data_IF_900909877338
#
_entry.id   IF_900909877338
#
_cell.length_a   1.000
_cell.length_b   1.000
_cell.length_c   1.000
_cell.angle_alpha   90.00
_cell.angle_beta   90.00
_cell.angle_gamma   90.00
#
_symmetry.space_group_name_H-M   'P 1'
#
loop_
_entity.id
_entity.type
_entity.pdbx_description
1 polymer ?
#
# COMPACT_ATOMS: atom_id res chain seq x y z
N UNK A 1 -4.79 -19.54 -28.39
CA UNK A 1 -6.38 -19.07 -28.27
C UNK A 1 -6.79 -19.63 -27.47
N UNK A 2 -6.64 -21.27 -26.76
CA UNK A 2 -7.46 -21.68 -25.62
C UNK A 2 -7.58 -21.49 -23.95
N UNK A 3 -6.58 -20.34 -23.64
CA UNK A 3 -6.45 -20.14 -22.62
C UNK A 3 -7.43 -18.90 -21.86
N UNK A 4 -7.96 -18.44 -22.67
CA UNK A 4 -9.06 -17.37 -22.57
C UNK A 4 -10.33 -18.15 -21.82
N UNK A 5 -10.95 -19.36 -22.01
CA UNK A 5 -12.12 -19.44 -21.64
C UNK A 5 -12.19 -20.04 -20.41
N UNK A 6 -11.41 -20.23 -19.64
CA UNK A 6 -10.98 -20.82 -18.78
C UNK A 6 -11.15 -19.92 -16.91
N UNK A 7 -11.41 -18.52 -17.49
CA UNK A 7 -11.51 -18.03 -16.18
C UNK A 7 -13.10 -17.56 -16.04
N UNK A 8 -13.64 -17.89 -17.60
CA UNK A 8 -15.10 -17.45 -17.21
C UNK A 8 -15.91 -18.56 -16.56
N UNK A 9 -15.00 -19.69 -16.98
CA UNK A 9 -15.51 -21.29 -16.56
C UNK A 9 -15.72 -21.51 -14.83
N UNK A 10 -14.53 -20.28 -14.40
CA UNK A 10 -15.22 -20.33 -12.63
C UNK A 10 -16.28 -19.31 -12.01
N UNK A 11 -16.34 -18.67 -12.97
CA UNK A 11 -17.70 -18.41 -12.45
C UNK A 11 -18.60 -18.49 -12.61
N UNK A 12 -18.83 -19.49 -13.73
CA UNK A 12 -20.55 -20.32 -13.84
C UNK A 12 -20.49 -21.72 -12.81
N UNK A 13 -19.06 -21.94 -12.10
CA UNK A 13 -18.99 -23.14 -11.77
C UNK A 13 -19.52 -23.15 -10.18
N UNK A 14 -19.58 -21.25 -9.76
CA UNK A 14 -19.62 -21.09 -8.50
C UNK A 14 -21.39 -20.99 -8.23
N UNK A 15 -22.10 -21.43 -8.86
CA UNK A 15 -23.83 -20.97 -8.62
C UNK A 15 -24.30 -22.87 -8.11
N UNK A 16 -23.06 -24.11 -7.83
CA UNK A 16 -23.65 -25.37 -7.54
C UNK A 16 -23.31 -25.83 -6.20
N UNK A 17 -22.59 -24.86 -5.22
CA UNK A 17 -21.88 -25.54 -4.44
C UNK A 17 -22.90 -24.82 -3.17
N UNK A 18 -23.66 -26.41 -2.53
CA UNK A 18 -24.38 -26.10 -1.26
C UNK A 18 -23.75 -25.47 0.28
N UNK A 19 -23.92 -24.57 0.91
CA UNK A 19 -23.86 -24.27 2.22
C UNK A 19 -23.01 -25.09 2.66
N UNK A 20 -21.81 -24.80 1.88
CA UNK A 20 -20.38 -24.86 3.25
C UNK A 20 -19.68 -23.23 3.07
N UNK A 21 -19.27 -23.13 4.14
CA UNK A 21 -18.41 -21.72 3.93
C UNK A 21 -17.74 -22.23 2.70
N UNK A 22 -17.83 -21.04 1.58
CA UNK A 22 -16.76 -21.52 0.38
C UNK A 22 -15.59 -20.97 0.46
N UNK A 23 -15.50 -20.52 1.62
CA UNK A 23 -14.27 -19.97 1.92
C UNK A 23 -13.32 -21.21 2.86
N UNK A 24 -14.07 -22.01 3.57
CA UNK A 24 -13.34 -22.49 4.62
C UNK A 24 -12.10 -23.17 5.04
N UNK A 25 -11.50 -23.82 4.10
CA UNK A 25 -9.59 -23.69 4.01
C UNK A 25 -9.20 -22.71 4.38
N UNK A 26 -9.57 -21.68 3.06
CA UNK A 26 -9.01 -20.36 2.37
C UNK A 26 -8.62 -19.39 3.26
N UNK A 27 -9.58 -19.47 4.38
CA UNK A 27 -10.15 -18.39 5.05
C UNK A 27 -10.76 -18.56 6.64
N UNK A 28 -10.66 -17.07 7.52
CA UNK A 28 -10.93 -17.35 8.71
C UNK A 28 -9.73 -18.27 9.88
N UNK A 29 -8.57 -18.38 9.13
CA UNK A 29 -7.67 -18.49 10.21
C UNK A 29 -7.19 -17.48 11.26
N UNK A 30 -7.13 -17.60 11.99
CA UNK A 30 -6.41 -16.45 12.82
C UNK A 30 -5.59 -17.60 13.79
N UNK A 31 -4.21 -16.80 13.21
CA UNK A 31 -3.35 -17.04 13.59
C UNK A 31 -2.66 -16.75 14.81
N UNK A 32 -2.90 -16.08 16.04
CA UNK A 32 -3.42 -15.46 17.10
C UNK A 32 -3.47 -16.67 18.40
N UNK A 33 -1.55 -16.72 19.02
CA UNK A 33 -1.91 -17.70 19.84
C UNK A 33 -1.08 -19.13 19.18
N UNK A 34 -1.13 -19.04 17.79
CA UNK A 34 -0.53 -20.16 17.02
C UNK A 34 1.22 -20.22 17.08
N UNK A 35 1.70 -21.19 17.23
CA UNK A 35 3.51 -21.11 16.99
C UNK A 35 3.88 -20.30 16.25
N UNK A 36 3.88 -19.26 15.34
CA UNK A 36 3.47 -18.48 14.65
C UNK A 36 5.37 -17.59 15.12
N UNK A 37 6.23 -17.64 14.32
CA UNK A 37 7.42 -16.49 14.94
C UNK A 37 7.50 -15.41 14.13
N UNK A 38 6.97 -14.29 14.41
CA UNK A 38 7.53 -12.88 14.18
C UNK A 38 9.28 -12.40 14.54
N UNK A 39 10.01 -13.07 13.06
CA UNK A 39 11.02 -12.85 13.37
C UNK A 39 12.18 -11.44 12.54
N UNK A 40 11.81 -10.57 13.20
CA UNK A 40 12.80 -9.46 12.95
C UNK A 40 14.12 -9.02 11.74
N UNK A 41 14.99 -10.69 12.25
CA UNK A 41 16.05 -10.96 11.80
C UNK A 41 15.83 -11.44 10.10
N UNK A 42 14.29 -12.10 9.78
CA UNK A 42 13.97 -12.60 8.48
C UNK A 42 13.59 -11.54 7.64
N UNK A 43 13.48 -10.22 7.83
CA UNK A 43 13.69 -8.95 6.99
C UNK A 43 14.46 -9.04 5.53
N UNK A 44 14.42 -9.36 4.55
CA UNK A 44 15.34 -9.33 3.30
C UNK A 44 15.12 -8.05 2.53
N UNK A 45 13.96 -6.64 3.30
CA UNK A 45 13.74 -5.76 1.85
C UNK A 45 15.16 -4.52 2.64
N UNK A 46 15.57 -4.24 1.51
CA UNK A 46 16.62 -3.52 1.41
C UNK A 46 16.53 -2.84 1.54
N UNK A 47 17.99 -2.03 2.68
CA UNK A 47 17.61 -0.29 2.94
C UNK A 47 18.06 0.57 1.82
N UNK A 48 18.00 2.08 1.47
CA UNK A 48 18.97 2.94 1.02
C UNK A 48 18.53 4.25 1.63
N UNK A 49 19.38 4.72 1.43
CA UNK A 49 19.48 6.12 1.91
C UNK A 49 19.14 7.28 0.90
N UNK A 50 18.20 8.20 0.76
CA UNK A 50 18.19 9.17 -0.12
C UNK A 50 18.04 10.57 0.44
N UNK A 51 19.24 11.28 0.41
CA UNK A 51 19.47 12.64 1.16
C UNK A 51 18.82 13.67 0.14
N UNK A 52 17.53 14.35 0.82
CA UNK A 52 16.92 15.06 0.41
C UNK A 52 17.26 16.75 0.32
N UNK A 53 18.40 16.90 0.80
CA UNK A 53 19.57 18.31 0.65
C UNK A 53 20.15 17.84 -1.09
N UNK A 54 20.39 16.91 -1.47
CA UNK A 54 21.09 16.74 -2.36
C UNK A 54 19.42 16.91 -3.99
N UNK A 55 20.50 17.47 -5.24
CA UNK A 55 19.39 17.33 -6.31
C UNK A 55 18.40 16.43 -6.75
N UNK A 56 17.49 16.73 -6.75
CA UNK A 56 16.40 15.87 -7.09
C UNK A 56 16.62 14.76 -8.37
N UNK A 57 17.41 15.25 -8.95
CA UNK A 57 17.65 14.05 -10.33
C UNK A 57 18.68 13.24 -10.02
N UNK A 58 19.26 13.32 -8.63
CA UNK A 58 20.41 12.93 -8.64
C UNK A 58 19.99 11.60 -7.05
N UNK A 59 19.36 12.21 -6.12
CA UNK A 59 19.55 11.81 -4.99
C UNK A 59 18.90 9.85 -5.18
N UNK A 60 18.38 9.93 -6.05
CA UNK A 60 17.59 8.66 -6.53
C UNK A 60 18.64 7.50 -7.11
N UNK A 61 19.69 7.86 -7.02
CA UNK A 61 20.72 7.07 -8.19
C UNK A 61 20.81 5.92 -7.84
N UNK A 62 21.44 5.75 -7.03
CA UNK A 62 21.56 4.20 -5.87
C UNK A 62 20.49 3.27 -6.11
N UNK A 63 19.22 3.81 -5.53
CA UNK A 63 18.00 2.45 -6.02
C UNK A 63 17.83 2.30 -7.51
N UNK A 64 17.85 3.40 -8.14
CA UNK A 64 17.94 3.56 -10.03
C UNK A 64 18.78 2.32 -10.49
N UNK A 65 20.40 2.38 -10.22
CA UNK A 65 21.21 1.32 -10.48
C UNK A 65 21.19 -0.01 -10.77
N UNK A 66 20.47 0.38 -8.78
CA UNK A 66 20.27 -1.16 -8.38
C UNK A 66 19.12 -1.98 -8.79
N UNK A 67 17.94 -1.20 -9.42
CA UNK A 67 16.65 -2.11 -9.51
C UNK A 67 16.53 -1.69 -11.08
N UNK A 68 16.81 -0.86 -11.85
CA UNK A 68 16.59 -1.13 -13.41
C UNK A 68 16.16 -2.35 -14.35
N UNK A 69 16.99 -3.43 -14.16
CA UNK A 69 16.35 -4.14 -14.41
C UNK A 69 15.10 -4.94 -13.83
N UNK A 70 14.50 -4.84 -12.63
CA UNK A 70 13.45 -4.93 -11.49
C UNK A 70 12.62 -4.26 -12.50
N UNK A 71 12.82 -2.97 -12.02
CA UNK A 71 11.65 -2.17 -12.85
C UNK A 71 10.94 -2.23 -14.02
N UNK A 72 11.70 -2.83 -14.98
CA UNK A 72 11.73 -3.06 -16.29
C UNK A 72 10.60 -4.54 -16.52
N UNK A 73 11.44 -5.12 -15.72
CA UNK A 73 10.74 -6.56 -15.59
C UNK A 73 9.06 -6.33 -14.81
N UNK A 74 9.15 -5.35 -14.29
CA UNK A 74 7.73 -5.20 -13.03
C UNK A 74 6.52 -4.32 -14.31
N UNK A 75 7.56 -3.87 -15.28
CA UNK A 75 6.62 -2.75 -16.35
C UNK A 75 6.55 -3.72 -17.31
N UNK A 76 7.17 -4.77 -17.57
CA UNK A 76 6.85 -5.57 -18.76
C UNK A 76 5.47 -6.84 -18.73
N UNK A 77 5.59 -7.07 -16.96
CA UNK A 77 4.47 -8.02 -16.64
C UNK A 77 3.22 -6.96 -16.69
N UNK A 78 3.03 -5.67 -16.58
CA UNK A 78 2.09 -4.40 -16.46
C UNK A 78 1.52 -4.69 -17.66
N UNK A 79 2.61 -4.85 -18.89
CA UNK A 79 2.13 -4.60 -20.24
C UNK A 79 1.80 -5.74 -20.89
N UNK A 80 2.40 -6.94 -20.64
CA UNK A 80 1.61 -8.42 -20.96
C UNK A 80 -0.03 -8.95 -20.59
N UNK A 81 0.35 -8.11 -19.31
CA UNK A 81 -1.22 -8.19 -18.48
C UNK A 81 -2.38 -7.21 -19.07
N UNK A 82 -1.92 -6.35 -19.61
CA UNK A 82 -2.71 -5.09 -20.38
C UNK A 82 -2.99 -5.95 -21.78
N UNK A 83 -1.92 -6.16 -22.78
CA UNK A 83 -2.32 -6.71 -24.40
C UNK A 83 -3.00 -7.83 -23.85
N UNK A 84 -2.91 -8.79 -23.10
CA UNK A 84 -3.46 -9.48 -22.76
C UNK A 84 -5.10 -9.67 -22.80
N UNK A 85 -5.83 -8.98 -21.88
CA UNK A 85 -6.79 -8.60 -21.47
C UNK A 85 -7.35 -7.29 -22.25
N UNK A 86 -6.75 -6.04 -22.60
CA UNK A 86 -7.46 -4.90 -23.76
C UNK A 86 -6.63 -5.16 -24.95
N UNK A 87 -5.97 -5.65 -25.56
CA UNK A 87 -5.31 -5.18 -26.85
C UNK A 87 -3.80 -4.80 -26.58
N UNK A 88 -2.72 -4.92 -27.48
CA UNK A 88 -1.57 -4.84 -27.42
C UNK A 88 -1.51 -2.84 -27.67
N UNK A 89 -2.66 -2.28 -28.11
CA UNK A 89 -2.73 -0.30 -27.97
C UNK A 89 -2.45 -0.15 -26.96
N UNK A 90 -3.11 -0.63 -25.74
CA UNK A 90 -3.41 0.01 -23.98
C UNK A 90 -2.50 0.41 -23.91
N UNK A 91 -0.86 -0.35 -23.59
CA UNK A 91 0.06 -0.05 -23.18
C UNK A 91 0.46 0.51 -23.49
N UNK A 92 0.64 1.15 -24.95
CA UNK A 92 1.46 2.40 -25.52
C UNK A 92 0.52 3.54 -25.24
N UNK A 93 -0.66 3.43 -25.69
CA UNK A 93 -1.50 4.48 -25.09
C UNK A 93 -1.33 5.15 -23.68
N UNK A 94 -1.55 4.44 -22.52
CA UNK A 94 -1.24 4.80 -21.58
C UNK A 94 0.59 5.14 -20.79
N UNK A 95 1.35 4.90 -20.86
CA UNK A 95 3.01 5.34 -21.51
C UNK A 95 2.79 6.97 -22.27
N UNK A 96 2.07 6.92 -23.19
CA UNK A 96 1.88 8.30 -23.86
C UNK A 96 1.11 9.03 -23.06
N UNK A 97 0.13 8.69 -22.47
CA UNK A 97 -0.77 9.33 -21.16
C UNK A 97 -0.01 9.96 -20.25
N UNK A 98 0.83 9.07 -19.58
CA UNK A 98 1.62 9.57 -18.13
C UNK A 98 3.20 10.68 -18.90
N UNK A 99 3.36 9.93 -19.86
CA UNK A 99 4.49 11.15 -20.66
C UNK A 99 3.66 12.84 -21.12
N UNK A 100 2.76 12.71 -21.42
CA UNK A 100 1.74 14.05 -21.54
C UNK A 100 1.31 15.30 -20.58
N UNK A 101 1.34 13.48 -18.69
CA UNK A 101 1.22 14.44 -17.65
C UNK A 101 2.09 14.71 -16.97
N UNK A 102 3.35 14.39 -17.42
CA UNK A 102 4.52 14.32 -16.84
C UNK A 102 5.06 15.98 -16.53
N UNK A 103 4.71 16.63 -17.35
CA UNK A 103 5.15 18.43 -16.62
C UNK A 103 4.11 19.09 -15.58
N UNK A 104 3.25 18.17 -15.41
CA UNK A 104 2.06 18.58 -14.64
C UNK A 104 2.41 18.36 -13.43
N UNK A 105 3.53 17.17 -13.18
CA UNK A 105 3.81 16.18 -12.09
C UNK A 105 4.32 17.54 -10.86
N UNK A 106 4.55 17.75 -10.24
CA UNK A 106 4.53 18.85 -8.78
C UNK A 106 6.40 18.34 -8.87
N UNK A 107 7.29 19.46 -8.51
CA UNK A 107 8.63 19.29 -7.46
C UNK A 107 8.70 18.92 -6.37
N UNK A 108 9.64 18.09 -5.84
CA UNK A 108 10.47 17.77 -6.95
C UNK A 108 10.58 16.41 -7.54
N UNK A 109 9.38 15.85 -6.99
CA UNK A 109 9.48 14.21 -7.96
C UNK A 109 9.25 14.13 -9.37
N UNK A 110 8.99 15.86 -10.37
CA UNK A 110 8.98 15.63 -11.76
C UNK A 110 10.77 15.38 -11.56
N UNK A 111 11.69 15.81 -11.44
CA UNK A 111 12.92 16.23 -11.31
C UNK A 111 13.47 14.33 -11.03
N UNK A 112 13.11 13.93 -9.72
CA UNK A 112 12.81 12.83 -9.44
C UNK A 112 12.78 11.39 -10.26
N UNK A 113 11.86 12.13 -11.28
CA UNK A 113 11.38 11.00 -12.18
C UNK A 113 12.03 11.00 -13.80
N UNK A 114 13.07 11.87 -13.96
CA UNK A 114 13.84 12.17 -14.79
C UNK A 114 14.94 11.37 -13.97
N UNK A 115 15.68 11.77 -13.10
CA UNK A 115 17.33 11.09 -12.40
C UNK A 115 16.44 9.56 -12.40
N UNK A 116 15.86 8.94 -12.27
CA UNK A 116 15.04 7.63 -12.18
C UNK A 116 15.40 7.10 -13.38
N UNK A 117 14.36 7.71 -14.14
CA UNK A 117 14.57 7.28 -15.80
C UNK A 117 16.89 7.10 -15.94
N UNK A 118 17.17 8.03 -15.84
CA UNK A 118 18.56 8.49 -16.29
C UNK A 118 19.33 7.25 -15.94
N UNK A 119 19.16 6.94 -14.39
CA UNK A 119 20.34 5.88 -13.42
C UNK A 119 19.37 4.77 -14.20
N UNK A 120 18.40 4.33 -14.46
CA UNK A 120 17.93 2.68 -14.34
C UNK A 120 17.90 2.25 -15.67
N UNK A 121 17.85 3.21 -16.12
CA UNK A 121 17.84 2.98 -18.24
C UNK A 121 16.39 2.70 -18.51
N UNK A 122 15.40 2.90 -17.89
CA UNK A 122 13.77 2.99 -18.26
C UNK A 122 13.68 3.97 -19.14
N UNK A 123 12.68 3.71 -19.80
CA UNK A 123 11.87 5.51 -20.42
C UNK A 123 11.34 6.30 -19.50
N UNK A 124 11.47 7.42 -19.66
CA UNK A 124 11.01 8.41 -18.45
C UNK A 124 9.36 8.19 -18.38
N UNK A 125 8.40 8.06 -19.48
CA UNK A 125 7.14 7.91 -19.63
C UNK A 125 7.09 6.39 -19.05
N UNK A 126 7.56 5.77 -19.03
CA UNK A 126 7.22 4.25 -18.15
C UNK A 126 7.78 4.79 -17.01
N UNK A 127 8.23 5.13 -16.14
CA UNK A 127 8.17 5.35 -15.07
C UNK A 127 7.69 6.69 -14.22
N UNK A 128 6.96 7.97 -15.27
CA UNK A 128 5.79 8.53 -14.99
C UNK A 128 4.51 7.50 -14.62
N UNK A 129 4.26 6.32 -15.66
CA UNK A 129 3.15 5.71 -15.73
C UNK A 129 3.35 5.18 -14.65
N UNK A 130 4.11 4.31 -13.75
CA UNK A 130 4.92 3.52 -12.77
C UNK A 130 4.41 4.29 -11.28
N UNK A 131 4.43 6.05 -11.55
CA UNK A 131 4.12 6.55 -10.19
C UNK A 131 2.50 6.87 -10.26
N UNK A 132 2.00 6.96 -11.37
CA UNK A 132 0.40 7.21 -11.14
C UNK A 132 -0.36 6.07 -11.47
N UNK A 133 0.37 5.19 -11.71
CA UNK A 133 -0.50 3.48 -11.85
C UNK A 133 -0.98 3.37 -10.74
N UNK A 134 -0.43 3.75 -9.27
CA UNK A 134 -0.85 3.01 -7.98
C UNK A 134 -2.17 3.68 -7.55
N UNK A 135 -2.98 5.08 -8.35
CA UNK A 135 -3.71 5.38 -7.74
C UNK A 135 -5.34 4.33 -8.44
N UNK A 136 -4.80 2.99 -8.96
CA UNK A 136 -5.73 2.19 -10.01
C UNK A 136 -6.16 1.04 -9.73
N UNK A 137 -4.74 0.49 -8.63
CA UNK A 137 -4.60 -1.03 -8.11
C UNK A 137 -4.51 -1.46 -7.08
N UNK A 138 -5.52 -1.23 -6.20
CA UNK A 138 -4.59 -1.86 -4.86
C UNK A 138 -5.81 -2.65 -4.07
N UNK A 139 -5.18 -3.48 -3.10
CA UNK A 139 -5.70 -4.13 -2.08
C UNK A 139 -5.15 -3.66 -0.51
N UNK A 140 -5.75 -3.68 0.69
CA UNK A 140 -4.57 -3.67 2.21
C UNK A 140 -5.58 -3.66 2.86
N UNK A 141 -4.71 -4.14 4.19
CA UNK A 141 -4.86 -4.42 5.56
C UNK A 141 -4.32 -2.91 6.27
N UNK A 142 -4.80 -2.38 6.90
CA UNK A 142 -4.11 -1.31 8.18
C UNK A 142 -4.60 -1.65 9.28
N UNK A 143 -3.91 -1.29 10.53
CA UNK A 143 -4.26 -1.54 11.82
C UNK A 143 -3.21 -0.33 12.36
N UNK A 144 -4.22 0.23 13.31
CA UNK A 144 -3.32 0.86 14.70
C UNK A 144 -4.17 0.71 15.69
N UNK A 145 -3.28 0.30 16.69
CA UNK A 145 -3.13 -0.29 17.60
C UNK A 145 -2.76 0.30 19.19
N UNK A 146 -3.79 0.67 20.39
CA UNK A 146 -2.99 0.91 21.34
C UNK A 146 -3.19 0.13 22.59
N UNK A 147 -1.69 -0.47 22.91
CA UNK A 147 -1.48 -1.23 24.06
C UNK A 147 -2.40 -1.13 25.14
N UNK A 148 -1.87 -1.81 26.55
CA UNK A 148 -2.93 -1.77 27.87
C UNK A 148 -1.98 -0.56 28.36
N UNK A 149 -1.08 -0.01 27.86
CA UNK A 149 0.11 0.67 28.37
C UNK A 149 -0.37 2.15 27.72
N UNK A 150 -1.26 2.59 26.85
CA UNK A 150 -1.43 3.31 25.73
C UNK A 150 -0.02 3.56 24.69
N UNK A 151 0.82 2.77 24.49
CA UNK A 151 1.91 2.76 23.37
C UNK A 151 1.32 2.54 22.18
N UNK A 152 1.37 3.11 21.30
CA UNK A 152 0.76 3.10 19.98
C UNK A 152 1.86 2.19 18.94
N UNK A 153 0.98 1.30 18.20
CA UNK A 153 1.70 0.25 17.08
C UNK A 153 0.74 0.82 16.15
N UNK A 154 1.31 0.36 15.07
CA UNK A 154 0.85 0.49 13.86
C UNK A 154 1.23 -0.48 12.47
N UNK A 155 0.63 -1.72 11.94
CA UNK A 155 0.82 -2.59 11.57
C UNK A 155 0.26 -2.39 9.70
N UNK A 156 0.71 -3.19 8.82
CA UNK A 156 -0.09 -3.34 7.36
C UNK A 156 0.58 -4.33 6.65
N UNK A 157 -0.57 -5.17 5.54
CA UNK A 157 -0.51 -5.68 4.53
C UNK A 157 -0.50 -5.05 3.08
N UNK A 158 0.46 -4.73 2.24
CA UNK A 158 0.07 -4.15 1.36
C UNK A 158 0.22 -5.92 0.01
N UNK A 159 -1.39 -5.39 -0.31
CA UNK A 159 -1.39 -6.46 -1.25
C UNK A 159 -1.72 -5.58 -2.64
N UNK A 160 -1.19 -6.52 -4.16
CA UNK A 160 -1.52 -5.81 -5.52
C UNK A 160 -1.63 -7.03 -6.32
N UNK A 161 -2.87 -7.29 -6.79
CA UNK A 161 -2.93 -8.22 -7.48
C UNK A 161 -4.25 -8.49 -8.27
N UNK A 162 -5.28 -7.22 -7.87
CA UNK A 162 -6.48 -7.08 -8.49
C UNK A 162 -6.93 -7.16 -9.93
N UNK A 163 -7.25 -8.33 -10.20
CA UNK A 163 -7.45 -8.61 -12.15
C UNK A 163 -6.51 -8.94 -13.03
N UNK A 164 -5.18 -9.57 -12.23
CA UNK A 164 -3.88 -9.66 -12.93
C UNK A 164 -4.02 -11.04 -13.79
N UNK A 165 -2.94 -11.45 -14.21
CA UNK A 165 -2.53 -13.23 -14.98
C UNK A 165 -2.15 -13.88 -13.75
N UNK A 166 -3.31 -14.98 -13.07
CA UNK A 166 -3.08 -16.21 -12.59
C UNK A 166 -2.07 -17.43 -12.86
N UNK A 167 -0.58 -17.05 -12.54
CA UNK A 167 0.03 -18.35 -12.85
C UNK A 167 0.00 -19.54 -12.11
N UNK A 168 -1.09 -20.62 -12.77
CA UNK A 168 -1.63 -21.97 -12.44
C UNK A 168 -0.07 -23.11 -11.94
N UNK A 169 1.09 -22.57 -12.56
CA UNK A 169 1.76 -23.39 -11.71
C UNK A 169 2.22 -23.27 -10.82
N UNK A 170 2.55 -21.63 -10.48
CA UNK A 170 3.15 -21.23 -9.31
C UNK A 170 2.18 -21.03 -7.76
N UNK A 171 0.72 -20.74 -8.67
CA UNK A 171 -0.15 -20.09 -7.89
C UNK A 171 -0.24 -19.09 -7.13
N UNK A 172 0.13 -17.70 -7.97
CA UNK A 172 0.50 -16.76 -7.79
C UNK A 172 0.28 -15.71 -9.00
N UNK A 173 -0.43 -14.39 -8.32
CA UNK A 173 -0.67 -13.60 -9.49
C UNK A 173 0.99 -12.82 -9.75
N UNK A 174 0.78 -13.07 -11.22
CA UNK A 174 2.75 -12.35 -11.70
C UNK A 174 2.60 -10.64 -11.54
N UNK A 175 1.86 -10.16 -11.35
CA UNK A 175 1.92 -8.51 -10.90
C UNK A 175 2.74 -8.67 -9.49
N UNK A 176 1.98 -9.43 -8.55
CA UNK A 176 2.54 -9.73 -7.19
C UNK A 176 3.75 -9.82 -7.02
N UNK A 177 4.06 -11.24 -7.73
CA UNK A 177 5.43 -11.42 -8.01
C UNK A 177 6.53 -10.49 -8.31
N UNK A 178 6.44 -9.53 -8.96
CA UNK A 178 7.05 -9.22 -10.06
C UNK A 178 7.61 -8.01 -8.65
N UNK A 179 6.33 -7.11 -8.25
CA UNK A 179 6.57 -6.26 -7.57
C UNK A 179 7.41 -6.79 -6.30
N UNK A 180 7.36 -7.98 -5.58
CA UNK A 180 7.87 -7.97 -4.51
C UNK A 180 9.75 -7.99 -4.58
N UNK A 181 10.29 -8.09 -6.07
CA UNK A 181 11.64 -7.38 -6.05
C UNK A 181 12.13 -6.42 -6.36
N UNK A 182 11.06 -5.51 -6.19
CA UNK A 182 11.09 -4.33 -6.30
C UNK A 182 10.82 -2.98 -5.45
N UNK A 183 10.47 -4.28 -3.76
CA UNK A 183 10.02 -3.70 -2.55
C UNK A 183 11.16 -3.22 -1.89
N UNK A 184 11.55 -1.91 -1.61
CA UNK A 184 12.40 -1.08 -0.40
C UNK A 184 12.10 -0.49 0.54
N UNK A 185 13.11 -0.80 1.64
CA UNK A 185 13.14 0.75 2.63
C UNK A 185 13.81 1.64 2.44
N UNK A 186 13.36 2.71 2.66
CA UNK A 186 14.11 4.24 2.36
C UNK A 186 14.20 4.58 3.36
N UNK A 187 15.45 5.37 4.03
CA UNK A 187 15.87 6.30 4.94
C UNK A 187 15.55 7.72 4.27
N UNK A 188 15.14 8.80 4.44
CA UNK A 188 14.78 10.01 4.09
C UNK A 188 15.71 10.75 4.88
N UNK A 189 16.75 11.42 4.49
CA UNK A 189 17.48 12.03 4.99
C UNK A 189 18.01 13.84 4.73
N UNK A 190 17.68 14.64 5.75
CA UNK A 190 17.62 16.12 5.46
C UNK A 190 18.62 16.91 6.51
N UNK A 191 19.71 17.59 6.71
CA UNK A 191 20.42 18.21 7.30
C UNK A 191 21.58 17.58 7.97
N UNK A 192 21.55 16.09 7.45
CA UNK A 192 22.63 15.01 8.35
C UNK A 192 21.62 14.00 8.90
N UNK A 193 20.26 14.19 9.19
CA UNK A 193 20.00 13.25 9.76
C UNK A 193 18.60 12.93 9.34
N UNK A 194 18.20 11.48 9.30
CA UNK A 194 17.08 10.96 9.03
C UNK A 194 15.65 11.96 9.42
N UNK A 195 14.93 12.07 8.49
CA UNK A 195 13.88 12.59 8.59
C UNK A 195 12.74 12.53 8.79
N UNK A 196 12.41 10.93 7.75
CA UNK A 196 11.16 9.95 8.05
C UNK A 196 12.42 8.74 7.10
N UNK A 197 11.31 7.33 7.56
CA UNK A 197 11.44 6.02 6.70
C UNK A 197 10.07 5.97 6.45
N UNK A 198 10.29 5.22 4.99
CA UNK A 198 9.57 4.65 4.32
C UNK A 198 9.55 3.35 3.70
N UNK A 199 8.32 2.40 3.45
CA UNK A 199 8.55 1.16 2.18
C UNK A 199 7.64 1.94 1.17
N UNK A 200 8.87 1.54 0.28
CA UNK A 200 8.06 2.24 -1.05
C UNK A 200 8.85 0.61 -2.48
N UNK A 201 8.13 1.28 -3.86
CA UNK A 201 8.68 0.35 -4.76
C UNK A 201 10.17 1.13 -5.43
N UNK A 202 10.67 0.76 -6.03
CA UNK A 202 12.00 1.12 -6.96
C UNK A 202 11.45 1.45 -7.71
N UNK A 203 11.36 2.69 -8.31
CA UNK A 203 10.86 3.42 -9.86
C UNK A 203 9.83 4.23 -9.03
N UNK A 204 8.97 4.17 -7.74
CA UNK A 204 7.99 4.72 -7.38
C UNK A 204 8.29 5.69 -6.42
N UNK A 205 8.20 7.04 -6.84
CA UNK A 205 8.52 7.94 -5.82
C UNK A 205 8.25 8.91 -5.05
N UNK A 206 7.26 8.02 -4.49
CA UNK A 206 5.76 8.07 -3.52
C UNK A 206 6.36 7.12 -2.24
N UNK A 207 5.56 7.56 -0.87
CA UNK A 207 5.67 6.70 0.26
C UNK A 207 4.43 6.13 0.45
N UNK A 208 4.23 4.91 0.80
CA UNK A 208 2.96 4.34 0.90
C UNK A 208 2.53 4.03 2.74
N UNK A 209 3.81 4.07 3.08
CA UNK A 209 3.90 3.32 4.10
C UNK A 209 5.03 3.78 5.15
N UNK A 210 4.88 4.89 5.80
CA UNK A 210 6.06 6.05 6.72
C UNK A 210 6.14 6.27 8.45
N UNK A 211 6.79 5.90 8.44
CA UNK A 211 7.41 6.88 10.01
C UNK A 211 8.08 8.56 10.06
N UNK A 212 7.55 8.71 11.02
CA UNK A 212 8.33 10.11 11.30
C UNK A 212 8.96 9.98 12.62
N UNK A 213 10.40 9.63 12.68
CA UNK A 213 10.63 9.35 14.35
C UNK A 213 10.53 10.32 15.24
N UNK A 214 9.95 9.46 16.37
CA UNK A 214 9.24 10.37 17.74
C UNK A 214 7.87 11.16 17.63
N UNK A 215 7.18 11.37 16.05
CA UNK A 215 6.32 11.83 15.66
C UNK A 215 5.02 11.00 15.30
N UNK A 216 4.99 10.77 14.52
CA UNK A 216 3.66 9.62 13.99
C UNK A 216 3.72 8.57 12.79
N UNK A 217 3.28 7.72 12.32
CA UNK A 217 3.30 6.80 11.26
C UNK A 217 2.02 7.12 10.70
N UNK A 218 2.15 6.32 9.15
CA UNK A 218 0.98 6.42 8.19
C UNK A 218 1.30 5.17 7.16
N UNK A 219 -0.04 4.53 6.74
CA UNK A 219 -0.27 3.88 5.47
C UNK A 219 -1.30 4.21 4.91
N UNK A 220 -1.29 4.38 3.57
CA UNK A 220 -2.38 4.79 2.91
C UNK A 220 -3.07 3.17 1.82
N UNK A 221 -4.50 3.04 2.13
CA UNK A 221 -5.28 2.14 1.49
C UNK A 221 -5.84 3.00 0.38
N UNK A 222 -5.91 2.55 -0.81
CA UNK A 222 -6.75 2.35 -2.13
C UNK A 222 -8.22 2.72 -1.44
N UNK A 223 -9.17 3.75 -1.83
CA UNK A 223 -10.82 3.74 -1.73
C UNK A 223 -11.24 3.77 -3.15
N UNK A 224 -12.06 2.65 -3.50
CA UNK A 224 -12.52 3.13 -4.99
C UNK A 224 -13.93 3.86 -4.47
N UNK A 225 -13.90 4.66 -5.93
CA UNK A 225 -14.19 5.81 -6.27
C UNK A 225 -13.92 6.40 -7.66
N UNK A 226 -14.94 7.56 -8.15
CA UNK A 226 -14.56 8.22 -9.35
C UNK A 226 -13.70 9.14 -9.33
N UNK A 227 -11.61 8.97 -9.33
CA UNK A 227 -10.90 9.65 -9.94
C UNK A 227 -10.73 10.17 -11.10
N UNK A 228 -11.78 9.00 -11.84
CA UNK A 228 -11.65 9.09 -13.38
C UNK A 228 -11.77 10.96 -13.99
N UNK A 229 -12.21 11.94 -13.67
CA UNK A 229 -12.75 13.33 -13.95
C UNK A 229 -11.03 13.65 -13.86
N UNK A 230 -10.83 13.79 -12.40
CA UNK A 230 -9.72 14.57 -11.95
C UNK A 230 -7.93 13.71 -12.65
N UNK A 231 -8.15 12.58 -12.76
CA UNK A 231 -6.63 11.82 -13.59
C UNK A 231 -6.80 12.14 -14.97
N UNK A 232 -8.38 12.36 -15.99
CA UNK A 232 -8.55 12.98 -16.91
C UNK A 232 -8.12 14.65 -16.94
N UNK A 233 -8.73 15.60 -16.15
CA UNK A 233 -8.46 16.89 -15.60
C UNK A 233 -6.78 17.00 -15.88
N UNK A 234 -5.85 16.04 -15.15
CA UNK A 234 -4.64 16.14 -14.93
C UNK A 234 -3.51 15.91 -16.17
N UNK A 235 -3.47 14.25 -16.99
CA UNK A 235 -3.41 14.46 -17.84
C UNK A 235 -3.40 15.43 -19.14
N UNK A 236 -4.39 15.61 -19.76
CA UNK A 236 -5.21 16.17 -20.79
C UNK A 236 -5.27 17.46 -20.75
N UNK A 237 -5.30 18.03 -19.35
CA UNK A 237 -6.05 19.57 -19.19
C UNK A 237 -5.15 20.71 -18.49
N UNK A 238 -4.03 19.95 -17.62
CA UNK A 238 -2.68 20.22 -17.47
C UNK A 238 -3.62 20.98 -16.02
N UNK A 239 -4.71 20.57 -15.25
CA UNK A 239 -5.07 20.69 -14.33
C UNK A 239 -3.98 20.42 -13.08
N UNK A 240 -3.92 21.47 -12.62
CA UNK A 240 -2.54 20.97 -11.47
C UNK A 240 -2.79 21.67 -10.12
N UNK A 241 -2.45 21.33 -9.32
CA UNK A 241 -2.71 22.04 -7.36
C UNK A 241 -3.31 20.32 -7.24
N UNK A 242 -3.29 19.26 -7.25
CA UNK A 242 -3.98 17.67 -6.56
C UNK A 242 -3.20 17.16 -6.63
N UNK A 243 -2.81 16.29 -5.26
CA UNK A 243 -1.39 15.77 -5.14
C UNK A 243 -2.43 13.93 -5.41
N UNK A 244 -0.92 13.34 -6.10
CA UNK A 244 -1.33 12.04 -5.63
C UNK A 244 -1.49 11.79 -4.18
N UNK A 245 -1.56 10.25 -3.61
CA UNK A 245 -2.16 10.14 -2.42
C UNK A 245 -0.53 9.55 -2.38
N UNK A 246 0.33 9.05 -2.87
CA UNK A 246 1.76 8.59 -2.96
C UNK A 246 2.63 9.87 -2.20
N UNK A 247 2.36 11.18 -3.06
CA UNK A 247 2.53 12.07 -2.53
C UNK A 247 2.34 12.86 -1.59
N UNK A 248 1.24 13.15 -1.26
CA UNK A 248 0.04 13.20 0.01
C UNK A 248 0.94 13.15 1.29
N UNK A 249 1.35 11.38 1.16
CA UNK A 249 1.98 11.00 2.49
C UNK A 249 3.47 11.04 2.41
N UNK A 250 4.26 11.50 1.33
CA UNK A 250 5.65 11.72 1.88
C UNK A 250 5.56 13.17 1.79
N UNK A 251 5.07 14.36 1.35
CA UNK A 251 4.57 15.99 1.82
C UNK A 251 4.46 15.72 3.23
N UNK A 252 3.36 15.22 3.76
CA UNK A 252 3.31 14.96 5.34
C UNK A 252 3.93 14.28 5.85
N UNK A 253 4.60 13.43 5.58
CA UNK A 253 6.20 13.32 6.24
C UNK A 253 7.16 14.28 6.08
N UNK A 254 7.24 14.81 5.22
CA UNK A 254 8.55 16.47 5.13
C UNK A 254 8.27 16.81 6.00
N UNK A 255 6.97 17.64 6.11
CA UNK A 255 6.18 18.47 6.14
C UNK A 255 5.62 18.47 7.76
N UNK A 256 4.94 17.71 8.44
CA UNK A 256 4.58 17.22 9.33
C UNK A 256 5.57 17.04 10.41
N UNK A 257 5.06 17.64 11.84
CA UNK A 257 6.09 17.12 12.99
C UNK A 257 5.84 16.07 13.68
N UNK A 258 4.31 16.47 14.09
CA UNK A 258 3.30 15.91 14.44
C UNK A 258 2.42 15.33 13.95
N UNK A 259 1.98 14.67 15.49
CA UNK A 259 0.42 13.64 14.44
C UNK A 259 -1.05 14.25 14.30
N UNK A 260 -1.49 15.75 15.24
CA UNK A 260 -1.99 16.63 14.64
C UNK A 260 -1.82 17.50 13.66
N UNK A 261 -0.77 18.07 13.14
CA UNK A 261 -0.48 18.34 11.92
C UNK A 261 -0.37 17.44 10.76
N UNK A 262 -0.21 16.43 11.25
CA UNK A 262 -0.56 15.16 9.71
C UNK A 262 -1.78 14.86 9.88
N UNK A 263 -2.99 14.98 10.77
CA UNK A 263 -4.10 14.87 10.56
C UNK A 263 -4.49 15.97 10.13
N UNK A 264 -4.56 17.73 9.99
CA UNK A 264 -4.79 18.72 9.45
C UNK A 264 -4.48 18.64 8.15
N UNK A 265 -3.23 18.26 7.59
CA UNK A 265 -2.82 18.10 6.25
C UNK A 265 -3.73 17.22 5.67
N UNK A 266 -3.56 15.99 5.75
CA UNK A 266 -4.20 14.43 5.56
C UNK A 266 -5.33 15.20 5.14
N UNK A 267 -6.71 15.39 6.19
CA UNK A 267 -7.92 16.21 6.53
C UNK A 267 -8.21 17.40 5.05
N UNK A 268 -7.19 17.93 4.64
CA UNK A 268 -7.58 18.82 3.56
C UNK A 268 -7.03 19.35 2.71
N UNK A 269 -5.54 18.54 2.36
CA UNK A 269 -4.76 18.19 0.62
C UNK A 269 -5.70 17.68 -0.02
N UNK A 270 -5.66 18.87 -1.36
CA UNK A 270 -6.03 18.44 -2.68
C UNK A 270 -6.05 16.89 -3.08
N UNK A 271 -6.92 15.84 -3.55
CA UNK A 271 -6.04 14.92 -4.36
C UNK A 271 -6.93 14.19 -5.71
N UNK A 272 -6.08 13.67 -6.34
CA UNK A 272 -6.34 13.34 -7.64
C UNK A 272 -7.50 12.19 -7.48
N UNK A 273 -7.18 11.35 -6.79
CA UNK A 273 -8.09 10.15 -6.32
C UNK A 273 -8.39 9.97 -4.58
N UNK A 274 -9.59 9.36 -4.70
CA UNK A 274 -10.25 8.80 -3.44
C UNK A 274 -9.20 7.93 -2.58
N UNK A 275 -9.46 7.64 -1.43
CA UNK A 275 -8.14 6.95 -0.38
C UNK A 275 -8.28 7.30 1.16
N UNK A 276 -7.61 6.40 2.15
CA UNK A 276 -7.92 6.20 3.26
C UNK A 276 -6.28 6.48 3.87
N UNK A 277 -6.18 7.81 4.87
CA UNK A 277 -4.82 7.48 5.37
C UNK A 277 -5.16 7.06 6.60
N UNK A 278 -4.51 6.38 6.89
CA UNK A 278 -4.48 5.42 8.36
C UNK A 278 -3.03 6.06 8.70
N UNK A 279 -3.28 6.65 10.25
CA UNK A 279 -2.26 7.42 10.83
C UNK A 279 -1.85 6.73 12.48
N UNK A 280 -1.04 6.45 13.16
CA UNK A 280 -1.04 6.60 14.41
C UNK A 280 0.70 7.52 15.06
N UNK A 281 0.01 8.02 15.92
CA UNK A 281 0.98 8.85 16.48
C UNK A 281 1.47 8.45 17.51
N UNK A 282 2.19 8.81 18.92
CA UNK A 282 2.67 8.63 19.88
C UNK A 282 1.86 8.64 20.99
N UNK A 283 0.67 9.35 21.06
CA UNK A 283 0.52 9.29 22.82
C UNK A 283 -0.96 8.84 22.68
N UNK A 284 -1.47 8.25 23.87
CA UNK A 284 -3.07 7.33 23.74
C UNK A 284 -4.19 8.18 23.37
N UNK A 285 -4.85 7.29 22.49
CA UNK A 285 -5.76 8.00 21.79
C UNK A 285 -5.14 8.26 20.34
N UNK A 286 -4.00 8.44 19.85
CA UNK A 286 -3.60 8.86 18.69
C UNK A 286 -3.38 7.72 17.98
N UNK A 287 -4.56 7.78 16.84
CA UNK A 287 -5.05 6.63 16.04
C UNK A 287 -6.07 6.42 14.87
N UNK A 288 -6.21 7.15 13.79
CA UNK A 288 -7.17 7.56 12.96
C UNK A 288 -7.25 6.79 11.96
N UNK A 289 -8.04 6.69 11.35
CA UNK A 289 -8.58 6.41 9.66
C UNK A 289 -9.23 7.82 9.49
N UNK A 290 -9.20 8.24 8.26
CA UNK A 290 -9.34 9.84 7.55
C UNK A 290 -9.62 9.24 6.11
N UNK A 291 -11.03 8.80 5.95
CA UNK A 291 -11.38 8.68 4.74
C UNK A 291 -11.62 9.70 3.70
N UNK A 292 -11.09 9.98 2.60
CA UNK A 292 -11.02 11.26 1.64
C UNK A 292 -11.89 10.39 0.54
N UNK A 293 -12.76 11.57 -0.04
CA UNK A 293 -12.77 11.88 -1.21
C UNK A 293 -11.73 13.15 -1.73
N UNK A 294 -11.53 13.09 -3.43
CA UNK A 294 -10.51 13.87 -3.89
C UNK A 294 -10.56 15.42 -2.90
N UNK A 295 -11.98 16.08 -2.68
CA UNK A 295 -11.62 17.44 -2.52
C UNK A 295 -12.52 17.80 -0.87
N UNK A 296 -12.53 16.44 0.06
CA UNK A 296 -13.02 16.63 0.61
C UNK A 296 -12.82 15.62 2.04
N UNK A 297 -12.96 15.96 3.14
CA UNK A 297 -12.94 14.54 4.37
C UNK A 297 -13.74 14.12 4.47
N UNK A 298 -14.61 12.74 4.32
CA UNK A 298 -15.43 12.43 4.11
C UNK A 298 -16.46 10.93 5.87
N UNK A 299 -15.46 11.39 6.25
CA UNK A 299 -15.12 10.73 8.12
C UNK A 299 -13.71 10.45 8.61
N UNK A 300 -13.64 10.72 10.11
CA UNK A 300 -12.36 10.38 10.82
C UNK A 300 -12.92 9.37 11.98
N UNK A 301 -12.89 8.12 11.86
CA UNK A 301 -12.30 7.01 13.03
C UNK A 301 -11.43 7.13 14.08
N UNK A 302 -11.05 7.22 14.84
CA UNK A 302 -10.29 7.60 15.86
C UNK A 302 -10.61 6.25 16.61
N UNK A 303 -9.15 5.87 17.51
CA UNK A 303 -9.19 5.08 18.75
C UNK A 303 -10.12 5.86 19.93
N UNK A 304 -10.72 5.07 20.86
CA UNK A 304 -11.79 5.43 21.69
C UNK A 304 -11.87 4.46 22.80
N UNK A 305 -10.92 4.55 23.91
CA UNK A 305 -10.94 3.11 24.55
C UNK A 305 -12.06 3.06 25.43
N UNK A 306 -13.08 4.29 25.58
CA UNK A 306 -14.16 4.51 26.75
C UNK A 306 -15.09 3.39 25.77
N UNK A 307 -15.45 2.94 24.46
CA UNK A 307 -15.84 2.26 23.74
C UNK A 307 -15.54 0.14 23.77
N UNK A 308 -16.45 -0.35 24.00
CA UNK A 308 -15.69 -2.04 23.32
C UNK A 308 -14.74 -1.97 22.30
N UNK A 309 -13.65 -2.62 22.63
CA UNK A 309 -12.66 -2.65 21.41
C UNK A 309 -12.31 -1.79 20.44
N UNK A 310 -12.41 -0.42 21.21
CA UNK A 310 -12.32 1.14 21.00
C UNK A 310 -10.61 1.48 20.72
N UNK A 311 -9.97 0.18 21.49
CA UNK A 311 -8.56 0.41 21.69
C UNK A 311 -7.68 0.30 20.22
N UNK A 312 -8.06 -0.02 19.26
CA UNK A 312 -7.68 -0.26 17.95
C UNK A 312 -9.09 0.59 16.30
N UNK A 313 -7.70 0.94 15.40
CA UNK A 313 -8.89 0.78 14.31
C UNK A 313 -8.03 0.02 12.93
N UNK A 314 -9.19 -0.31 12.29
CA UNK A 314 -8.55 -1.32 11.34
C UNK A 314 -9.24 -0.86 10.15
N UNK A 315 -8.61 -0.83 8.86
CA UNK A 315 -8.96 0.06 7.33
C UNK A 315 -8.32 -1.36 6.46
N UNK A 316 -9.63 -1.50 5.31
CA UNK A 316 -9.53 -2.63 4.47
C UNK A 316 -9.65 -1.57 3.29
N UNK A 317 -10.59 -2.03 2.50
CA UNK A 317 -10.89 -1.15 1.48
C UNK A 317 -12.11 -0.66 1.20
N UNK A 318 -13.20 -0.95 2.13
CA UNK A 318 -14.50 -0.56 2.07
C UNK A 318 -14.89 0.33 3.08
N UNK A 319 -15.34 1.34 2.74
CA UNK A 319 -15.89 2.13 3.94
C UNK A 319 -16.56 1.58 5.52
N UNK A 320 -16.59 2.51 5.99
CA UNK A 320 -16.98 2.54 7.43
C UNK A 320 -18.81 1.96 7.43
N UNK A 321 -19.67 2.28 6.82
CA UNK A 321 -20.71 2.14 7.06
C UNK A 321 -21.41 1.08 5.49
N UNK A 322 -20.31 0.70 4.61
CA UNK A 322 -20.63 -0.41 3.09
C UNK A 322 -20.45 -1.83 3.74
N UNK A 323 -21.08 -2.03 2.89
CA UNK A 323 -21.03 -4.07 3.68
C UNK A 323 -19.62 -4.53 2.29
N UNK A 324 -19.21 -5.13 2.96
CA UNK A 324 -17.54 -5.74 2.23
C UNK A 324 -18.45 -7.02 1.09
N UNK A 325 -17.77 -6.99 0.10
CA UNK A 325 -18.24 -7.85 -0.64
C UNK A 325 -17.60 -9.56 -0.10
N UNK A 326 -18.64 -10.17 -0.02
CA UNK A 326 -17.49 -11.81 0.65
C UNK A 326 -16.28 -12.48 0.21
N UNK A 327 -16.03 -12.09 -0.92
CA UNK A 327 -15.06 -12.49 -2.02
C UNK A 327 -13.54 -11.91 -1.24
N UNK A 328 -13.66 -10.31 -0.90
CA UNK A 328 -12.75 -9.93 -0.24
C UNK A 328 -12.86 -9.09 1.34
N UNK A 329 -14.03 -10.00 2.13
CA UNK A 329 -14.08 -9.72 3.16
C UNK A 329 -12.53 -9.96 4.16
N UNK A 330 -11.96 -9.14 4.36
CA UNK A 330 -10.91 -9.28 4.99
C UNK A 330 -10.76 -8.15 6.44
N UNK A 331 -12.15 -7.42 6.45
CA UNK A 331 -12.67 -6.38 8.04
C UNK A 331 -13.34 -7.32 8.53
N UNK A 332 -14.15 -8.15 8.07
CA UNK A 332 -14.48 -9.52 9.31
C UNK A 332 -13.66 -9.79 10.12
N UNK A 333 -12.75 -10.46 9.67
CA UNK A 333 -11.75 -11.64 9.63
C UNK A 333 -10.74 -11.05 10.64
N UNK A 334 -9.90 -10.06 10.31
CA UNK A 334 -8.99 -9.13 10.66
C UNK A 334 -9.79 -8.39 11.66
N UNK A 335 -11.27 -8.49 12.63
CA UNK A 335 -11.74 -7.19 13.79
C UNK A 335 -11.35 -8.60 14.83
N UNK A 336 -12.09 -9.78 13.99
CA UNK A 336 -12.13 -11.06 14.80
C UNK A 336 -10.58 -11.59 15.61
N UNK A 337 -9.85 -11.57 14.51
CA UNK A 337 -8.64 -11.93 15.46
C UNK A 337 -7.98 -10.84 16.10
N UNK A 338 -8.33 -9.42 15.99
CA UNK A 338 -7.51 -8.47 17.06
C UNK A 338 -8.31 -8.47 18.32
N UNK A 339 -9.51 -9.15 18.25
CA UNK A 339 -10.44 -9.14 19.57
C UNK A 339 -10.28 -10.35 20.38
N UNK A 340 -9.47 -11.57 19.38
CA UNK A 340 -9.05 -12.70 20.19
C UNK A 340 -7.51 -12.14 20.39
N UNK A 341 -6.50 -11.32 20.01
CA UNK A 341 -5.52 -10.81 20.42
C UNK A 341 -5.89 -10.34 21.79
N UNK A 342 -6.69 -9.40 22.26
CA UNK A 342 -6.81 -8.65 22.75
C UNK A 342 -5.71 -7.59 23.12
N UNK A 343 -6.26 -6.53 23.87
CA UNK A 343 -5.38 -5.15 24.16
C UNK A 343 -3.88 -5.27 24.92
N UNK A 344 -4.34 -6.28 25.64
CA UNK A 344 -3.11 -6.93 26.36
C UNK A 344 -1.68 -7.46 25.75
N UNK A 345 -1.89 -7.92 24.34
CA UNK A 345 -1.08 -8.37 23.80
C UNK A 345 -0.46 -7.47 22.47
N UNK A 346 -1.25 -6.25 22.35
CA UNK A 346 -0.91 -5.54 21.13
C UNK A 346 0.73 -4.94 21.43
N UNK A 347 1.52 -5.58 20.00
CA UNK A 347 2.95 -5.06 20.04
C UNK A 347 3.43 -5.61 18.24
N UNK A 348 4.84 -5.61 18.09
CA UNK A 348 4.75 -5.87 16.85
C UNK A 348 4.48 -7.64 16.15
N UNK A 349 4.55 -8.38 17.21
CA UNK A 349 4.34 -9.60 17.12
C UNK A 349 3.29 -9.84 17.19
N UNK A 350 2.42 -9.25 17.65
CA UNK A 350 0.92 -9.91 17.89
C UNK A 350 0.21 -9.37 16.75
N UNK A 351 0.51 -8.02 16.47
CA UNK A 351 -0.37 -7.57 15.09
C UNK A 351 0.19 -8.13 13.83
N UNK A 352 1.25 -8.61 13.78
CA UNK A 352 2.04 -9.45 12.58
C UNK A 352 1.20 -10.60 12.55
N UNK A 353 1.20 -11.61 13.82
CA UNK A 353 0.10 -12.94 13.62
C UNK A 353 -1.14 -12.27 12.80
N UNK A 354 -2.17 -10.97 13.39
CA UNK A 354 -3.29 -10.60 12.65
C UNK A 354 -3.21 -10.54 11.68
N UNK A 355 -2.03 -9.83 10.78
CA UNK A 355 -1.62 -9.44 9.57
C UNK A 355 -1.12 -10.84 8.60
N UNK A 356 -0.92 -11.77 9.45
CA UNK A 356 -0.27 -13.15 8.98
C UNK A 356 -1.57 -13.80 8.94
N UNK A 357 -2.71 -13.86 9.68
CA UNK A 357 -4.29 -14.56 9.44
C UNK A 357 -4.49 -14.55 8.42
N UNK A 358 -5.16 -15.16 7.92
CA UNK A 358 -5.97 -15.22 6.43
C UNK A 358 -7.64 -15.01 6.53
N UNK A 359 -8.11 -14.09 5.91
CA UNK A 359 -7.66 -13.91 4.48
C UNK A 359 -6.79 -12.45 4.81
N UNK A 360 -6.28 -11.86 5.41
CA UNK A 360 -5.40 -10.51 5.69
C UNK A 360 -4.44 -11.20 4.98
N UNK A 361 -4.02 -11.93 5.30
CA UNK A 361 -3.05 -12.82 4.51
C UNK A 361 -3.51 -13.18 3.29
N UNK A 362 -3.10 -13.10 1.96
CA UNK A 362 -3.54 -13.60 0.81
C UNK A 362 -2.85 -13.42 -0.05
N UNK A 363 -2.85 -14.47 -1.19
CA UNK A 363 -1.92 -14.40 -2.65
C UNK A 363 -1.57 -13.14 -3.15
N UNK A 364 -2.53 -11.81 -2.83
CA UNK A 364 -2.41 -10.08 -3.34
C UNK A 364 -1.04 -9.98 -2.40
N UNK A 365 -0.96 -10.19 -1.40
CA UNK A 365 -0.24 -9.64 -0.55
C UNK A 365 1.73 -9.74 -0.84
N UNK A 366 1.72 -8.11 -0.63
CA UNK A 366 3.23 -7.91 -1.54
C UNK A 366 4.45 -8.10 -0.35
N UNK A 367 4.01 -7.26 0.62
CA UNK A 367 4.62 -6.85 1.98
C UNK A 367 3.75 -6.92 3.12
N UNK A 368 4.37 -7.19 4.68
CA UNK A 368 3.79 -6.97 5.74
C UNK A 368 4.53 -5.50 6.42
N UNK A 369 4.40 -4.69 6.71
CA UNK A 369 5.13 -3.92 7.70
C UNK A 369 4.74 -3.09 9.18
N UNK A 370 5.61 -3.22 9.46
CA UNK A 370 5.24 -3.05 11.31
C UNK A 370 6.10 -1.87 11.85
N UNK A 371 5.49 -0.30 12.39
CA UNK A 371 6.04 0.45 12.94
C UNK A 371 5.23 0.74 14.14
N UNK A 372 6.92 1.72 15.03
CA UNK A 372 6.21 2.10 16.62
C UNK A 372 7.37 3.53 16.50
N UNK A 373 7.05 4.44 16.76
CA UNK A 373 7.29 5.66 16.97
C UNK A 373 8.13 5.97 18.10
N UNK A 374 7.67 5.37 19.51
CA UNK A 374 8.75 5.50 20.46
C UNK A 374 10.20 5.19 20.20
N UNK A 375 10.11 3.76 20.06
CA UNK A 375 11.26 2.85 19.71
C UNK A 375 11.26 3.39 18.16
N UNK A 376 12.02 3.90 17.37
CA UNK A 376 11.51 4.02 15.76
C UNK A 376 11.84 3.27 14.96
N UNK A 377 10.98 2.14 15.15
CA UNK A 377 10.81 1.04 13.86
C UNK A 377 9.82 1.26 13.18
N UNK A 378 10.50 0.77 11.60
CA UNK A 378 9.79 0.73 10.67
C UNK A 378 10.34 -0.40 9.99
N UNK A 379 9.84 -1.87 10.03
CA UNK A 379 10.07 -2.98 9.59
C UNK A 379 9.40 -3.58 8.12
N UNK A 380 9.61 -3.79 6.85
CA UNK A 380 9.36 -4.53 6.24
C UNK A 380 9.62 -6.12 5.96
N UNK A 381 8.37 -6.90 5.37
CA UNK A 381 8.40 -8.07 5.36
C UNK A 381 8.27 -8.64 3.84
N UNK A 382 8.88 -9.31 2.92
CA UNK A 382 8.24 -9.93 1.51
C UNK A 382 7.31 -11.21 2.27
N UNK A 383 6.23 -11.07 1.38
CA UNK A 383 4.71 -11.71 2.08
C UNK A 383 4.88 -13.21 0.91
N UNK A 384 4.55 -14.90 1.80
CA UNK A 384 3.98 -16.08 0.51
C UNK A 384 3.28 -16.44 1.28
N UNK A 385 2.19 -16.52 0.66
CA UNK A 385 0.87 -16.97 1.35
C UNK A 385 0.75 -18.38 0.46
N UNK A 386 1.13 -19.60 1.56
CA UNK A 386 1.24 -20.94 0.90
C UNK A 386 -0.24 -21.31 0.95
N UNK A 387 -0.27 -21.97 -0.22
CA UNK A 387 -1.65 -22.97 -0.01
C UNK A 387 -1.89 -24.31 1.24
N UNK A 388 -3.26 -24.09 1.76
CA UNK A 388 -4.13 -23.25 0.93
C UNK A 388 -4.58 -21.73 1.58
N UNK A 389 -4.41 -20.72 0.40
CA UNK A 389 -4.22 -19.70 0.83
C UNK A 389 -5.43 -18.90 -0.06
N UNK A 390 -6.14 -17.81 0.11
CA UNK A 390 -6.89 -17.12 -0.61
C UNK A 390 -6.28 -16.13 -1.28
N UNK A 391 -6.84 -15.76 -3.00
CA UNK A 391 -6.49 -15.45 -4.02
C UNK A 391 -6.14 -14.22 -3.69
N UNK A 392 -7.27 -13.29 -3.26
CA UNK A 392 -7.67 -11.76 -3.03
C UNK A 392 -7.60 -11.39 -1.30
#
# INVERSE_FOLDING_TARGET
>A
MPQMFTCFAIFSLLGLIQAGDPMGIYAAKCLVGEPYVYDPSSSTVPWYTVNLDEDPKTRWKDVARSHGPQIQAALNTVKIMLDGLLGEAIYPMLVSMAGKGLPNIPQPYKDEIYGMSEYSGVPVNEIALLNTFYEIAKGCTSIVAQDSHGKIYHARNQDFGFLFIWNITTHNWMQTTALKDIVIQVNYEKNGQILYKGVTFAGHLGTLTGIRPHGWTISTNARFGSARQNVYDFFFRGITGKSFLIYADRDALDKCATYQEAIDYLSNVQLLASGYFIVGGRQPGEGAIITRAPNATLHIETIDTSKPNGWYVLQTNYDWDENVIYLDDRRGPGNDCMQKLGQENVDHYGLYQVLSSKPNLNKATVYTAVMQVDEPTLKAFIRQCDDPCWFV
#
